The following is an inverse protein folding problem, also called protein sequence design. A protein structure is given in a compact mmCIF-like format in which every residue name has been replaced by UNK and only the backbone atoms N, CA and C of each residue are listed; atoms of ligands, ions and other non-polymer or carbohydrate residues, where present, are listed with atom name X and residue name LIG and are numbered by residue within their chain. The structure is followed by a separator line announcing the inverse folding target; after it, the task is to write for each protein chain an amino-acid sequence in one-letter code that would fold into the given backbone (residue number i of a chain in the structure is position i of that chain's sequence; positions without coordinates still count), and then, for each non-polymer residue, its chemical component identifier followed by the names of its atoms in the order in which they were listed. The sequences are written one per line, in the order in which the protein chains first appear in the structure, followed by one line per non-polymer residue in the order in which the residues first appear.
data_IF_361422926018
#
_entry.id   IF_361422926018
#
_cell.length_a   1.000
_cell.length_b   1.000
_cell.length_c   1.000
_cell.angle_alpha   90.00
_cell.angle_beta   90.00
_cell.angle_gamma   90.00
#
_symmetry.space_group_name_H-M   'P 1'
#
loop_
_entity.id
_entity.type
_entity.pdbx_description
1 polymer ?
#
# COMPACT_ATOMS: atom_id res chain seq x y z
N UNK A 1 -27.10 4.89 -15.79
CA UNK A 1 -28.40 3.86 -14.96
C UNK A 1 -29.37 3.17 -15.87
N UNK A 2 -28.58 2.07 -15.60
CA UNK A 2 -29.95 0.88 -15.74
C UNK A 2 -31.36 1.18 -15.51
N UNK A 3 -32.12 0.99 -16.90
CA UNK A 3 -33.74 1.65 -16.63
C UNK A 3 -34.01 0.13 -15.56
N UNK A 4 -34.73 0.99 -14.63
CA UNK A 4 -35.43 -0.09 -14.03
C UNK A 4 -36.15 -1.30 -14.73
N UNK A 5 -35.98 -2.37 -14.17
CA UNK A 5 -36.86 -3.76 -15.46
C UNK A 5 -38.03 -3.10 -15.11
N UNK A 6 -39.67 -3.21 -15.81
CA UNK A 6 -40.63 -2.86 -15.81
C UNK A 6 -41.58 -3.85 -15.13
N UNK A 7 -41.47 -4.48 -13.73
CA UNK A 7 -42.19 -5.82 -13.23
C UNK A 7 -42.88 -5.06 -12.20
N UNK A 8 -43.93 -5.59 -11.79
CA UNK A 8 -45.01 -5.46 -10.02
C UNK A 8 -44.08 -6.43 -9.40
N UNK A 9 -43.33 -5.26 -8.74
CA UNK A 9 -42.27 -5.60 -7.58
C UNK A 9 -41.85 -4.38 -7.24
N UNK A 10 -42.04 -4.03 -5.67
CA UNK A 10 -41.60 -2.78 -4.66
C UNK A 10 -40.38 -2.34 -5.39
N UNK A 11 -39.45 -1.36 -4.76
CA UNK A 11 -37.98 -1.11 -5.08
C UNK A 11 -37.24 -1.83 -4.44
N UNK A 12 -37.59 -1.36 -2.66
CA UNK A 12 -37.04 -2.74 -1.93
C UNK A 12 -37.19 -4.38 -2.24
N UNK A 13 -38.08 -4.96 -2.93
CA UNK A 13 -37.68 -6.33 -3.22
C UNK A 13 -37.29 -6.60 -4.42
N UNK A 14 -37.30 -5.19 -5.37
CA UNK A 14 -36.66 -5.28 -6.00
C UNK A 14 -34.93 -5.45 -6.03
N UNK A 15 -34.57 -4.67 -4.65
CA UNK A 15 -32.99 -4.76 -4.49
C UNK A 15 -32.79 -6.07 -4.18
N UNK A 16 -33.70 -6.63 -3.11
CA UNK A 16 -33.56 -8.23 -2.70
C UNK A 16 -33.37 -9.28 -3.78
N UNK A 17 -34.19 -8.93 -4.87
CA UNK A 17 -34.24 -9.64 -5.82
C UNK A 17 -32.55 -9.76 -6.61
N UNK A 18 -32.48 -8.54 -7.03
CA UNK A 18 -31.09 -8.13 -7.61
C UNK A 18 -30.29 -8.70 -6.88
N UNK A 19 -29.99 -8.56 -5.35
CA UNK A 19 -29.15 -9.29 -5.09
C UNK A 19 -28.74 -10.41 -4.65
N UNK A 20 -29.50 -11.20 -4.81
CA UNK A 20 -29.77 -12.61 -4.87
C UNK A 20 -29.01 -13.42 -6.05
N UNK A 21 -29.91 -12.57 -7.01
CA UNK A 21 -29.22 -13.06 -8.85
C UNK A 21 -27.69 -12.60 -8.91
N UNK A 22 -27.00 -11.60 -8.30
CA UNK A 22 -25.71 -11.38 -9.02
C UNK A 22 -24.99 -12.46 -8.05
N UNK A 23 -25.44 -12.70 -6.67
CA UNK A 23 -24.52 -13.56 -6.18
C UNK A 23 -24.96 -14.85 -6.54
N UNK A 24 -25.77 -15.66 -6.91
CA UNK A 24 -25.61 -16.64 -7.45
C UNK A 24 -25.58 -17.06 -9.80
N UNK A 25 -25.61 -15.92 -9.86
CA UNK A 25 -25.80 -16.12 -11.22
C UNK A 25 -25.01 -14.94 -12.04
N UNK A 26 -24.46 -14.39 -11.90
CA UNK A 26 -23.79 -12.69 -11.89
C UNK A 26 -23.52 -12.70 -13.42
N UNK A 27 -22.95 -13.65 -14.30
CA UNK A 27 -22.62 -13.84 -15.80
C UNK A 27 -23.59 -13.51 -16.48
N UNK A 28 -25.08 -14.75 -15.72
CA UNK A 28 -26.29 -14.82 -16.89
C UNK A 28 -27.19 -13.52 -17.02
N UNK A 29 -27.97 -13.60 -18.06
CA UNK A 29 -28.84 -12.47 -18.17
C UNK A 29 -30.06 -13.50 -17.30
N UNK A 30 -31.50 -12.68 -17.05
CA UNK A 30 -32.51 -12.98 -16.42
C UNK A 30 -33.62 -12.27 -17.06
N UNK A 31 -34.71 -13.29 -17.15
CA UNK A 31 -36.18 -12.40 -17.73
C UNK A 31 -36.99 -13.05 -16.44
N UNK A 32 -37.22 -12.03 -16.28
CA UNK A 32 -39.16 -11.96 -15.49
C UNK A 32 -40.21 -12.28 -16.55
N UNK A 33 -41.22 -13.17 -16.10
CA UNK A 33 -42.09 -13.60 -17.05
C UNK A 33 -43.53 -14.12 -16.19
N UNK A 34 -44.47 -14.13 -17.25
CA UNK A 34 -45.66 -14.59 -16.12
C UNK A 34 -46.77 -13.08 -15.41
N UNK A 35 -47.16 -13.70 -14.69
CA UNK A 35 -48.59 -12.58 -14.08
C UNK A 35 -47.67 -10.98 -13.36
N UNK A 36 -46.31 -11.35 -12.60
CA UNK A 36 -45.73 -9.90 -12.40
C UNK A 36 -45.00 -8.94 -13.71
N UNK A 37 -44.41 -9.92 -14.62
CA UNK A 37 -43.99 -9.66 -15.59
C UNK A 37 -45.10 -8.55 -16.42
N UNK A 38 -46.22 -8.91 -16.73
CA UNK A 38 -46.92 -8.32 -17.04
C UNK A 38 -48.24 -7.39 -16.61
N UNK A 39 -47.93 -7.36 -15.14
CA UNK A 39 -48.96 -6.35 -14.29
C UNK A 39 -50.08 -6.73 -14.06
N UNK A 40 -50.28 -8.20 -14.48
CA UNK A 40 -51.83 -8.80 -13.82
C UNK A 40 -51.66 -9.97 -12.86
N UNK A 41 -50.52 -9.18 -12.07
CA UNK A 41 -50.38 -10.06 -10.54
C UNK A 41 -51.13 -9.54 -9.48
N UNK A 42 -51.79 -11.37 -8.75
CA UNK A 42 -52.31 -10.12 -7.44
C UNK A 42 -51.42 -10.60 -6.57
N UNK A 43 -51.44 -10.12 -5.22
CA UNK A 43 -50.91 -10.07 -3.66
C UNK A 43 -50.24 -11.23 -4.04
N UNK A 44 -50.45 -12.45 -4.19
CA UNK A 44 -50.11 -13.73 -3.62
C UNK A 44 -49.19 -14.28 -4.63
N UNK A 45 -49.84 -13.72 -6.25
CA UNK A 45 -48.59 -14.22 -7.19
C UNK A 45 -47.15 -14.16 -6.96
N UNK A 46 -46.62 -15.17 -7.81
CA UNK A 46 -45.42 -16.12 -8.07
C UNK A 46 -44.48 -14.90 -9.00
N UNK A 47 -43.13 -14.58 -8.87
CA UNK A 47 -42.45 -14.07 -9.81
C UNK A 47 -41.66 -15.65 -10.66
N UNK A 48 -41.53 -15.67 -11.59
CA UNK A 48 -41.16 -16.19 -12.47
C UNK A 48 -39.84 -15.55 -13.52
N UNK A 49 -38.85 -16.49 -13.32
CA UNK A 49 -37.53 -16.28 -13.26
C UNK A 49 -36.90 -17.09 -14.22
N UNK A 50 -36.46 -16.95 -15.41
CA UNK A 50 -35.43 -17.52 -16.41
C UNK A 50 -34.08 -17.39 -16.64
N UNK A 51 -33.61 -18.19 -16.27
CA UNK A 51 -31.80 -17.95 -16.28
C UNK A 51 -31.42 -18.21 -17.26
N UNK A 52 -30.57 -16.94 -18.45
CA UNK A 52 -30.28 -17.47 -20.31
C UNK A 52 -28.97 -18.23 -19.62
N UNK A 53 -28.77 -19.02 -20.80
CA UNK A 53 -27.81 -19.78 -20.88
C UNK A 53 -27.52 -20.97 -21.69
N UNK A 54 -27.04 -21.12 -22.47
CA UNK A 54 -26.76 -21.95 -24.00
C UNK A 54 -26.31 -23.74 -22.66
N UNK A 55 -25.90 -23.68 -21.79
CA UNK A 55 -25.95 -24.81 -20.81
C UNK A 55 -26.14 -24.89 -19.66
N UNK A 56 -27.32 -26.05 -18.75
CA UNK A 56 -27.86 -26.23 -18.13
C UNK A 56 -26.78 -25.80 -16.51
N UNK A 57 -27.87 -25.26 -15.62
CA UNK A 57 -26.81 -24.64 -14.45
C UNK A 57 -26.59 -25.54 -13.24
N UNK A 58 -25.28 -25.62 -13.16
CA UNK A 58 -24.76 -26.57 -11.80
C UNK A 58 -26.24 -26.61 -11.12
N UNK A 59 -26.28 -28.42 -10.74
CA UNK A 59 -27.52 -28.19 -9.87
C UNK A 59 -26.90 -27.84 -7.83
N UNK A 60 -25.89 -27.61 -8.12
CA UNK A 60 -25.73 -26.36 -6.51
C UNK A 60 -25.88 -24.91 -6.29
N UNK A 61 -25.74 -24.46 -7.58
CA UNK A 61 -26.35 -23.04 -7.92
C UNK A 61 -27.77 -22.87 -7.63
N UNK A 62 -28.39 -24.18 -8.58
CA UNK A 62 -29.62 -23.92 -8.40
C UNK A 62 -30.35 -23.99 -7.12
N UNK A 63 -29.69 -24.53 -6.47
CA UNK A 63 -30.15 -25.54 -5.22
C UNK A 63 -30.03 -24.59 -4.23
N UNK A 64 -28.96 -23.64 -4.16
CA UNK A 64 -28.33 -22.30 -3.37
C UNK A 64 -29.39 -21.16 -3.89
N UNK A 65 -29.51 -21.15 -5.40
CA UNK A 65 -30.70 -19.70 -5.32
C UNK A 65 -31.99 -20.35 -4.93
N UNK A 66 -32.45 -21.08 -5.14
CA UNK A 66 -33.72 -21.52 -4.81
C UNK A 66 -34.09 -21.36 -3.05
N UNK A 67 -32.83 -21.92 -2.12
CA UNK A 67 -32.77 -21.80 -0.88
C UNK A 67 -32.57 -20.13 -0.44
N UNK A 68 -31.75 -19.37 -0.78
CA UNK A 68 -32.06 -18.24 -0.65
C UNK A 68 -33.05 -17.37 -1.51
N UNK A 69 -33.80 -17.56 -2.46
CA UNK A 69 -35.11 -17.08 -2.49
C UNK A 69 -36.18 -17.35 -1.63
N UNK A 70 -36.13 -18.72 -0.89
CA UNK A 70 -37.34 -19.30 -0.17
C UNK A 70 -36.57 -19.01 1.60
N UNK A 71 -35.85 -18.22 1.81
CA UNK A 71 -35.02 -17.81 2.64
C UNK A 71 -35.43 -15.83 2.91
N UNK A 72 -35.76 -15.42 1.86
CA UNK A 72 -35.81 -14.48 1.83
C UNK A 72 -37.16 -13.56 2.06
N UNK A 73 -36.97 -11.93 2.54
CA UNK A 73 -38.00 -11.50 2.90
C UNK A 73 -39.14 -11.00 1.72
N UNK A 74 -39.62 -12.24 0.85
CA UNK A 74 -40.19 -11.38 -0.41
C UNK A 74 -41.43 -11.72 0.33
N UNK A 75 -42.28 -10.84 -0.04
CA UNK A 75 -44.10 -11.28 0.45
C UNK A 75 -44.64 -12.50 -0.58
N UNK A 76 -43.99 -13.11 -1.47
CA UNK A 76 -44.28 -13.70 -2.85
C UNK A 76 -43.34 -14.86 -2.80
N UNK A 77 -43.03 -16.38 -3.24
CA UNK A 77 -42.32 -17.17 -3.85
C UNK A 77 -42.21 -17.00 -5.08
N UNK A 78 -40.56 -16.78 -5.60
CA UNK A 78 -39.82 -16.53 -7.13
C UNK A 78 -39.46 -18.03 -7.33
N UNK A 79 -40.20 -18.45 -8.42
CA UNK A 79 -39.83 -19.90 -9.27
C UNK A 79 -38.50 -19.71 -10.21
N UNK A 80 -37.53 -20.10 -10.43
CA UNK A 80 -36.73 -20.07 -11.52
C UNK A 80 -36.45 -20.99 -12.50
N UNK A 81 -36.66 -21.02 -13.50
CA UNK A 81 -36.65 -21.98 -14.76
C UNK A 81 -35.12 -21.94 -15.22
N UNK A 82 -34.41 -22.91 -15.46
CA UNK A 82 -33.47 -22.82 -16.42
C UNK A 82 -32.92 -22.90 -17.30
N UNK A 83 -33.27 -21.67 -18.46
CA UNK A 83 -33.46 -21.83 -20.25
C UNK A 83 -32.97 -23.35 -20.61
N UNK A 84 -31.49 -23.80 -20.39
CA UNK A 84 -30.83 -24.51 -21.27
C UNK A 84 -31.52 -25.70 -21.21
N UNK A 85 -31.91 -26.47 -19.99
CA UNK A 85 -33.51 -27.38 -19.99
C UNK A 85 -34.55 -27.31 -20.46
N UNK A 86 -35.50 -26.11 -20.81
CA UNK A 86 -36.35 -25.69 -20.52
C UNK A 86 -36.90 -26.31 -22.16
N UNK A 87 -38.01 -26.56 -22.42
CA UNK A 87 -38.78 -27.12 -24.07
C UNK A 87 -39.28 -25.79 -24.79
N UNK A 88 -38.59 -26.25 -26.23
CA UNK A 88 -39.03 -24.74 -27.59
C UNK A 88 -40.27 -24.49 -27.08
N UNK A 89 -41.14 -25.02 -26.76
CA UNK A 89 -43.09 -24.78 -26.50
C UNK A 89 -42.67 -23.67 -25.67
N UNK A 90 -42.42 -23.86 -24.37
CA UNK A 90 -41.96 -23.32 -23.09
C UNK A 90 -41.74 -21.71 -23.14
N UNK A 91 -40.35 -22.33 -24.31
CA UNK A 91 -39.22 -20.79 -24.34
C UNK A 91 -40.18 -19.87 -25.01
N UNK A 92 -40.58 -20.11 -26.11
CA UNK A 92 -41.70 -19.18 -26.90
C UNK A 92 -42.54 -18.37 -26.17
N UNK A 93 -43.09 -19.08 -25.41
CA UNK A 93 -44.36 -18.66 -23.96
C UNK A 93 -43.14 -17.38 -23.39
N UNK A 94 -42.39 -17.79 -22.62
CA UNK A 94 -41.11 -17.21 -22.25
C UNK A 94 -40.97 -15.72 -22.78
N UNK A 95 -40.61 -15.96 -24.48
CA UNK A 95 -40.03 -14.79 -25.01
C UNK A 95 -41.32 -13.79 -25.38
N UNK A 96 -42.28 -14.24 -25.66
CA UNK A 96 -43.54 -13.43 -25.55
C UNK A 96 -43.97 -12.28 -24.80
N UNK A 97 -44.05 -12.68 -23.76
CA UNK A 97 -44.33 -11.44 -22.50
C UNK A 97 -42.90 -11.35 -21.69
N UNK A 98 -41.51 -11.41 -21.82
CA UNK A 98 -40.33 -11.27 -21.29
C UNK A 98 -40.40 -9.72 -20.44
N UNK A 99 -39.79 -9.54 -19.97
CA UNK A 99 -39.00 -8.23 -18.75
C UNK A 99 -37.89 -8.88 -18.74
N UNK A 100 -36.57 -7.83 -19.49
CA UNK A 100 -35.03 -7.97 -19.01
C UNK A 100 -35.18 -7.74 -17.06
N UNK A 101 -34.83 -8.41 -16.61
CA UNK A 101 -35.08 -8.22 -14.59
C UNK A 101 -33.63 -8.36 -14.32
N UNK A 102 -32.41 -8.79 -14.92
CA UNK A 102 -30.92 -8.56 -14.62
C UNK A 102 -30.29 -8.66 -16.38
N UNK A 103 -29.57 -7.29 -16.27
CA UNK A 103 -28.70 -7.87 -18.13
C UNK A 103 -27.64 -8.76 -17.54
N UNK A 104 -26.99 -9.47 -18.89
CA UNK A 104 -26.24 -10.06 -19.15
C UNK A 104 -25.26 -9.19 -18.37
N UNK A 105 -24.06 -9.62 -17.54
CA UNK A 105 -23.30 -8.74 -16.78
C UNK A 105 -21.70 -9.10 -18.53
N UNK A 106 -21.65 -7.78 -18.63
CA UNK A 106 -20.56 -7.55 -19.62
C UNK A 106 -19.28 -7.49 -18.65
N UNK A 107 -18.69 -7.53 -17.94
CA UNK A 107 -17.49 -6.85 -17.51
C UNK A 107 -17.30 -7.66 -16.42
N UNK A 108 -16.34 -8.51 -17.04
CA UNK A 108 -14.59 -8.93 -17.05
C UNK A 108 -14.62 -8.94 -15.23
N UNK A 109 -14.40 -9.98 -14.94
CA UNK A 109 -13.82 -11.17 -13.47
C UNK A 109 -15.24 -11.35 -12.91
N UNK A 110 -15.97 -11.85 -13.19
CA UNK A 110 -16.74 -12.62 -12.02
C UNK A 110 -17.06 -12.32 -10.55
N UNK A 111 -17.09 -11.33 -10.40
CA UNK A 111 -16.74 -10.59 -9.10
C UNK A 111 -18.06 -9.40 -8.73
N UNK A 112 -18.64 -9.05 -9.56
CA UNK A 112 -19.25 -7.59 -9.37
C UNK A 112 -18.24 -6.72 -9.82
N UNK A 113 -17.29 -6.83 -10.21
CA UNK A 113 -15.99 -5.61 -10.39
C UNK A 113 -16.55 -5.00 -11.39
N UNK A 114 -16.14 -3.59 -11.69
CA UNK A 114 -16.34 -2.52 -12.83
C UNK A 114 -15.04 -2.16 -13.40
N UNK A 115 -14.55 -2.26 -14.42
CA UNK A 115 -13.85 -1.47 -14.87
C UNK A 115 -14.10 -0.43 -15.58
N UNK A 116 -13.40 0.74 -14.79
CA UNK A 116 -13.48 2.04 -15.17
C UNK A 116 -12.37 2.71 -14.83
N UNK A 117 -11.89 4.47 -15.49
CA UNK A 117 -11.01 4.83 -15.28
C UNK A 117 -11.36 6.01 -14.44
N UNK A 118 -10.50 6.28 -13.78
CA UNK A 118 -10.60 7.78 -13.09
C UNK A 118 -11.05 8.84 -13.87
N UNK A 119 -11.51 8.91 -15.19
CA UNK A 119 -12.16 9.76 -15.76
C UNK A 119 -13.42 9.53 -15.90
N UNK A 120 -13.68 8.35 -15.61
CA UNK A 120 -15.16 8.40 -15.15
C UNK A 120 -15.62 8.27 -14.16
N UNK A 121 -14.64 8.55 -13.11
CA UNK A 121 -15.35 8.74 -11.53
C UNK A 121 -15.35 9.92 -11.54
N UNK A 122 -14.57 11.07 -12.28
CA UNK A 122 -14.58 12.37 -12.84
C UNK A 122 -15.88 12.75 -13.54
N UNK A 123 -16.58 12.44 -14.63
CA UNK A 123 -17.44 12.75 -15.37
C UNK A 123 -18.75 12.39 -14.71
N UNK A 124 -18.58 11.50 -13.85
CA UNK A 124 -19.74 11.24 -13.05
C UNK A 124 -20.09 12.27 -11.56
N UNK A 125 -19.09 12.86 -11.42
CA UNK A 125 -19.04 13.84 -10.41
C UNK A 125 -18.84 12.99 -9.20
N UNK A 126 -18.43 12.21 -9.21
CA UNK A 126 -17.98 11.25 -7.79
C UNK A 126 -16.11 11.12 -7.39
N UNK A 127 -15.39 11.97 -8.27
CA UNK A 127 -14.34 12.06 -7.82
C UNK A 127 -13.74 13.49 -8.46
N UNK A 128 -13.15 14.32 -7.67
CA UNK A 128 -12.53 15.82 -8.48
C UNK A 128 -10.32 15.59 -8.35
N UNK A 129 -10.37 15.57 -9.51
CA UNK A 129 -8.62 15.73 -9.82
C UNK A 129 -8.22 17.48 -9.83
N UNK A 130 -7.01 17.60 -9.06
CA UNK A 130 -6.32 18.76 -9.29
C UNK A 130 -5.23 18.89 -8.87
N UNK A 131 -4.17 19.45 -10.15
CA UNK A 131 -2.73 19.36 -9.72
C UNK A 131 -2.58 20.78 -8.83
N UNK A 132 -1.57 20.52 -7.67
CA UNK A 132 -1.35 21.33 -6.78
C UNK A 132 -0.55 22.72 -7.75
N UNK A 133 -0.77 23.82 -6.62
CA UNK A 133 -0.49 25.46 -7.13
C UNK A 133 1.46 25.36 -8.03
N UNK A 134 1.48 25.24 -9.41
CA UNK A 134 2.49 25.15 -9.92
C UNK A 134 2.77 26.97 -10.42
N UNK A 135 4.03 26.79 -10.68
CA UNK A 135 4.29 28.22 -11.87
C UNK A 135 4.23 29.20 -10.88
N UNK A 136 3.28 30.75 -11.28
CA UNK A 136 3.74 31.85 -10.85
C UNK A 136 2.47 31.76 -9.32
N UNK A 137 2.13 30.28 -9.26
CA UNK A 137 0.64 30.36 -8.45
C UNK A 137 1.37 30.25 -6.53
N UNK A 138 2.66 29.71 -6.32
CA UNK A 138 3.36 29.45 -5.16
C UNK A 138 4.87 29.85 -5.75
N UNK A 139 5.68 31.00 -4.92
CA UNK A 139 6.85 31.17 -5.05
C UNK A 139 7.55 31.00 -3.64
N UNK A 140 8.94 30.81 -4.04
CA UNK A 140 9.82 30.66 -2.54
C UNK A 140 9.84 31.84 -2.06
N UNK A 141 9.16 33.44 -2.05
CA UNK A 141 9.29 34.49 -1.19
C UNK A 141 7.49 34.33 -0.71
N UNK A 142 7.02 33.26 -1.19
CA UNK A 142 5.66 33.47 -0.38
C UNK A 142 5.55 32.83 0.78
N UNK A 143 6.73 31.61 0.97
CA UNK A 143 7.15 30.84 2.60
C UNK A 143 7.55 31.27 3.45
N UNK A 144 6.84 31.12 4.61
CA UNK A 144 6.87 32.06 6.01
C UNK A 144 7.71 31.05 6.96
N UNK A 145 8.04 31.30 7.86
CA UNK A 145 8.37 30.12 9.07
C UNK A 145 7.19 29.81 10.09
N UNK A 146 6.25 30.69 10.46
CA UNK A 146 4.90 29.87 10.87
C UNK A 146 3.59 30.29 9.99
N UNK A 147 2.91 29.99 9.58
CA UNK A 147 1.54 29.93 9.43
C UNK A 147 0.77 28.48 8.81
N UNK A 148 0.45 28.52 7.59
CA UNK A 148 -0.55 27.24 7.21
C UNK A 148 0.58 26.47 6.52
N UNK A 149 0.04 25.33 6.42
CA UNK A 149 1.29 24.41 6.03
C UNK A 149 1.13 24.16 4.65
N UNK A 150 1.75 23.62 4.28
CA UNK A 150 2.21 22.96 2.84
C UNK A 150 2.20 22.15 2.70
N UNK A 151 1.78 20.88 2.15
CA UNK A 151 2.37 19.24 1.98
C UNK A 151 3.01 18.98 0.52
N UNK A 152 4.68 19.28 0.89
CA UNK A 152 5.49 19.21 -0.50
C UNK A 152 5.16 17.24 -0.66
N UNK A 153 5.83 17.37 -2.31
CA UNK A 153 5.99 15.39 -2.90
C UNK A 153 6.36 14.98 -2.07
N UNK A 154 7.48 15.56 -0.91
CA UNK A 154 8.81 14.87 0.02
C UNK A 154 8.40 14.11 0.86
N UNK A 155 7.05 15.61 1.28
CA UNK A 155 6.08 14.88 1.96
C UNK A 155 5.53 13.73 2.30
N UNK A 156 4.64 13.47 0.77
CA UNK A 156 4.02 12.07 0.93
C UNK A 156 4.69 10.92 0.75
N UNK A 157 4.41 9.84 1.60
CA UNK A 157 4.94 8.73 2.00
C UNK A 157 4.35 7.66 1.25
N UNK A 158 4.67 6.35 0.96
CA UNK A 158 3.80 5.37 1.07
C UNK A 158 2.34 5.01 2.20
N UNK A 159 1.37 5.72 1.72
CA UNK A 159 0.00 5.59 2.62
C UNK A 159 0.35 6.11 3.82
N UNK A 160 1.56 6.81 3.93
CA UNK A 160 1.61 8.00 5.23
C UNK A 160 1.74 9.67 4.74
N UNK A 161 0.94 10.77 5.39
CA UNK A 161 1.52 12.20 5.25
C UNK A 161 2.46 12.26 6.54
N UNK A 162 3.65 13.35 5.87
CA UNK A 162 4.80 13.80 7.11
C UNK A 162 4.14 14.94 7.52
N UNK A 163 4.08 15.27 9.08
CA UNK A 163 2.94 16.23 9.50
C UNK A 163 3.78 17.22 10.39
N UNK A 164 5.09 16.56 10.40
CA UNK A 164 5.87 17.54 11.22
C UNK A 164 6.73 18.27 10.10
N UNK A 165 7.29 19.75 10.31
CA UNK A 165 8.44 20.18 9.32
C UNK A 165 8.17 20.87 8.34
N UNK A 166 6.57 20.59 8.16
CA UNK A 166 6.38 21.08 6.29
C UNK A 166 6.63 22.79 6.35
N UNK A 167 6.85 22.56 5.06
CA UNK A 167 6.82 24.03 4.51
C UNK A 167 5.39 25.19 4.91
N UNK A 168 6.02 26.37 5.22
CA UNK A 168 4.48 26.79 5.72
C UNK A 168 4.28 28.20 4.88
N UNK A 169 3.24 28.75 4.71
CA UNK A 169 2.94 30.19 3.92
C UNK A 169 1.80 30.77 4.54
N UNK A 170 1.33 32.20 4.88
CA UNK A 170 0.78 33.35 5.03
C UNK A 170 -0.60 32.57 5.07
N UNK A 171 -1.28 33.37 5.97
CA UNK A 171 -3.18 33.31 5.61
C UNK A 171 -3.46 33.68 4.94
N UNK A 172 -2.41 34.65 3.89
CA UNK A 172 -3.30 35.55 2.67
C UNK A 172 -2.62 34.08 1.75
N UNK A 173 -1.62 34.09 1.71
CA UNK A 173 -1.34 32.91 0.84
C UNK A 173 -2.23 32.29 0.61
N UNK A 174 -2.96 30.97 1.87
CA UNK A 174 -3.70 30.19 1.89
C UNK A 174 -5.04 30.66 1.62
N UNK A 175 -5.51 31.97 1.57
CA UNK A 175 -6.36 32.27 1.94
C UNK A 175 -6.56 32.74 -0.32
N UNK A 176 -5.39 32.80 -1.02
CA UNK A 176 -5.23 33.57 -2.41
C UNK A 176 -5.31 31.59 -2.80
N UNK A 177 -4.90 30.94 -2.17
CA UNK A 177 -4.69 29.64 -3.40
C UNK A 177 -5.76 28.97 -2.29
N UNK A 178 -6.77 29.00 -1.98
CA UNK A 178 -8.26 28.33 -1.45
C UNK A 178 -8.55 27.17 -2.03
N UNK A 179 -8.49 26.91 -3.32
CA UNK A 179 -8.87 26.26 -3.96
C UNK A 179 -7.87 24.76 -4.08
N UNK A 180 -6.96 24.84 -3.21
CA UNK A 180 -5.85 23.62 -3.29
C UNK A 180 -5.81 23.29 -1.63
N UNK A 181 -6.89 24.20 -0.89
CA UNK A 181 -7.18 23.28 0.54
C UNK A 181 -7.61 22.05 0.60
N UNK A 182 -6.45 21.44 1.36
CA UNK A 182 -6.77 20.22 1.96
C UNK A 182 -8.12 19.83 3.38
N UNK A 183 -8.89 18.54 2.76
CA UNK A 183 -10.11 18.15 3.49
C UNK A 183 -9.95 16.74 4.65
N UNK A 184 -10.12 16.52 5.50
CA UNK A 184 -9.80 15.15 5.67
C UNK A 184 -10.76 14.10 5.13
N UNK A 185 -9.61 12.85 4.55
CA UNK A 185 -10.58 11.92 3.55
C UNK A 185 -10.07 12.24 1.70
N UNK A 186 -9.07 13.62 1.65
CA UNK A 186 -8.50 14.24 0.59
C UNK A 186 -7.29 12.84 0.08
N UNK A 187 -7.34 12.45 -1.01
CA UNK A 187 -5.76 11.97 -1.22
C UNK A 187 -4.91 12.74 -2.05
N UNK A 188 -3.73 12.88 -1.41
CA UNK A 188 -2.61 13.41 -2.08
C UNK A 188 -1.92 12.74 -3.07
N UNK A 189 -1.35 12.58 -3.96
CA UNK A 189 -0.35 11.78 -4.72
C UNK A 189 0.70 12.47 -5.34
N UNK A 190 1.83 12.21 -5.23
CA UNK A 190 3.23 12.40 -5.85
C UNK A 190 2.93 12.30 -7.25
N UNK A 191 3.29 13.40 -7.68
CA UNK A 191 3.38 13.40 -9.09
C UNK A 191 4.84 13.86 -9.88
N UNK A 192 5.67 14.51 -8.97
CA UNK A 192 7.03 14.06 -8.94
C UNK A 192 7.82 13.52 -8.95
N UNK A 193 9.19 13.14 -9.40
CA UNK A 193 10.53 12.37 -9.01
C UNK A 193 10.53 11.12 -9.50
N UNK A 194 11.48 10.20 -9.34
CA UNK A 194 11.56 9.00 -9.87
C UNK A 194 11.66 8.06 -8.50
N UNK A 195 11.52 8.68 -7.11
CA UNK A 195 11.42 7.39 -5.85
C UNK A 195 10.00 7.83 -6.11
N UNK A 196 9.09 8.60 -6.39
CA UNK A 196 8.12 9.12 -5.52
C UNK A 196 6.60 8.89 -6.15
N UNK A 197 6.73 8.09 -7.20
CA UNK A 197 5.88 7.20 -8.67
C UNK A 197 4.90 6.10 -7.32
N UNK A 198 3.58 6.48 -7.27
CA UNK A 198 2.75 5.90 -6.47
C UNK A 198 3.22 5.92 -5.34
N UNK A 199 3.61 7.03 -4.79
CA UNK A 199 3.62 7.63 -3.35
C UNK A 199 2.05 8.58 -3.30
N UNK A 200 1.43 7.63 -2.43
CA UNK A 200 -0.25 8.64 -2.63
C UNK A 200 -0.56 7.97 -0.76
N UNK A 201 -1.44 8.82 -0.25
CA UNK A 201 -1.53 8.72 1.31
C UNK A 201 -2.78 9.55 1.38
N UNK A 202 -3.62 9.18 2.39
CA UNK A 202 -5.21 10.21 2.59
C UNK A 202 -4.84 10.61 3.83
N UNK A 203 -5.11 12.01 3.70
CA UNK A 203 -5.20 13.62 4.54
C UNK A 203 -6.03 13.26 5.42
N UNK A 204 -5.01 13.32 7.06
CA UNK A 204 -6.13 12.84 8.39
C UNK A 204 -6.13 14.50 8.60
N UNK A 205 -7.04 14.24 9.97
CA UNK A 205 -7.42 15.90 10.65
C UNK A 205 -6.45 16.36 10.50
N UNK A 206 -5.03 16.37 10.90
CA UNK A 206 -3.97 17.01 11.41
C UNK A 206 -3.50 18.09 10.37
N UNK A 207 -3.87 17.46 8.65
CA UNK A 207 -3.50 18.28 7.74
C UNK A 207 -5.07 19.52 7.20
N UNK A 208 -5.91 19.23 7.90
CA UNK A 208 -7.47 19.60 7.62
C UNK A 208 -7.24 21.04 7.36
N UNK A 209 -7.16 21.59 6.34
CA UNK A 209 -7.02 23.59 6.13
C UNK A 209 -5.82 23.91 5.56
N UNK A 210 -4.76 22.68 5.49
CA UNK A 210 -3.31 22.95 4.84
C UNK A 210 -3.74 23.04 3.48
N UNK A 211 -2.93 22.65 2.92
CA UNK A 211 -2.37 23.12 1.10
C UNK A 211 -1.75 21.89 0.56
N UNK A 212 -1.90 21.74 -0.51
CA UNK A 212 -1.30 20.84 -1.37
C UNK A 212 -0.50 21.54 -2.18
N UNK A 213 0.72 20.77 -1.93
CA UNK A 213 1.68 21.26 -2.78
C UNK A 213 2.46 21.17 -4.15
N UNK A 214 3.22 21.60 -4.86
CA UNK A 214 3.59 22.23 -6.00
C UNK A 214 3.41 20.91 -6.87
N UNK A 215 4.18 19.82 -6.21
CA UNK A 215 4.44 18.47 -6.76
C UNK A 215 3.28 17.67 -6.23
N UNK A 216 2.32 17.93 -6.16
CA UNK A 216 1.09 16.38 -6.14
C UNK A 216 -0.34 16.86 -6.47
N UNK A 217 -0.83 16.10 -6.87
CA UNK A 217 -2.15 15.88 -7.31
C UNK A 217 -3.02 15.62 -6.19
N UNK A 218 -4.22 16.70 -5.66
CA UNK A 218 -5.24 16.28 -5.03
C UNK A 218 -6.31 15.22 -5.45
N UNK A 219 -7.02 14.25 -5.14
CA UNK A 219 -7.74 13.72 -5.54
C UNK A 219 -8.56 13.82 -4.32
N UNK A 220 -9.90 13.88 -4.89
CA UNK A 220 -11.30 14.59 -4.05
C UNK A 220 -12.10 13.47 -3.66
N UNK A 221 -12.64 12.62 -3.39
CA UNK A 221 -14.45 12.44 -3.83
C UNK A 221 -15.25 13.07 -2.97
N UNK A 222 -15.89 12.62 -3.61
CA UNK A 222 -17.49 13.22 -3.23
C UNK A 222 -17.86 13.19 -1.70
N UNK A 223 -18.48 14.10 -0.83
CA UNK A 223 -18.87 13.36 0.60
C UNK A 223 -20.02 12.14 0.24
N UNK A 224 -20.16 11.39 1.18
CA UNK A 224 -21.35 10.46 1.11
C UNK A 224 -21.78 9.98 -0.21
N UNK A 225 -20.53 9.77 -1.16
CA UNK A 225 -20.44 8.92 -2.29
C UNK A 225 -20.51 7.37 -1.51
N UNK A 226 -21.37 6.34 -2.70
CA UNK A 226 -21.31 4.65 -1.95
C UNK A 226 -20.72 4.01 -3.29
N UNK A 227 -19.61 5.15 -3.77
CA UNK A 227 -19.20 4.14 -5.26
C UNK A 227 -17.46 4.35 -5.26
N UNK A 228 -16.99 5.05 -4.66
CA UNK A 228 -15.67 4.76 -4.60
C UNK A 228 -14.60 5.16 -2.96
N UNK A 229 -14.42 4.57 -1.86
CA UNK A 229 -14.05 4.91 -0.64
C UNK A 229 -12.56 5.26 -1.51
N UNK A 230 -12.25 6.32 -0.60
CA UNK A 230 -10.82 7.66 -0.60
C UNK A 230 -9.36 6.45 -0.20
N UNK A 231 -9.39 5.74 0.78
CA UNK A 231 -9.04 4.72 1.22
C UNK A 231 -8.52 3.78 0.96
N UNK A 232 -9.53 2.96 -0.19
CA UNK A 232 -9.07 2.12 -0.72
C UNK A 232 -8.43 2.51 -2.32
N UNK A 233 -9.11 3.85 -2.66
CA UNK A 233 -8.31 4.41 -4.30
C UNK A 233 -6.90 4.56 -3.78
N UNK A 234 -6.79 5.00 -2.51
CA UNK A 234 -5.39 5.17 -1.65
C UNK A 234 -4.24 4.13 -2.22
N UNK A 235 -4.99 3.03 -1.59
CA UNK A 235 -4.46 1.54 -1.40
C UNK A 235 -4.19 1.42 -3.01
N UNK A 236 -5.23 1.07 -4.42
CA UNK A 236 -5.22 1.37 -5.25
C UNK A 236 -4.41 1.61 -6.30
N UNK A 237 -4.00 3.15 -5.78
CA UNK A 237 -2.91 3.96 -6.69
C UNK A 237 -1.08 3.56 -6.36
N UNK A 238 -1.12 2.92 -5.15
CA UNK A 238 -0.22 2.64 -4.18
C UNK A 238 0.41 1.22 -4.43
N UNK A 239 -0.73 0.39 -5.10
CA UNK A 239 0.00 -0.51 -5.95
C UNK A 239 1.23 -0.76 -7.15
N UNK A 240 1.93 -1.59 -6.44
CA UNK A 240 2.87 -2.00 -7.10
C UNK A 240 2.74 -2.58 -8.56
N UNK A 241 1.86 -2.77 -8.85
CA UNK A 241 1.33 -2.94 -10.51
C UNK A 241 1.04 -1.79 -10.62
N UNK A 242 -0.14 -0.80 -10.23
CA UNK A 242 -0.05 1.17 -10.68
C UNK A 242 0.82 1.52 -11.11
N UNK A 243 2.00 1.45 -9.86
CA UNK A 243 2.83 1.93 -9.69
C UNK A 243 4.27 1.66 -10.90
N UNK A 244 4.13 0.67 -11.36
CA UNK A 244 4.99 0.41 -12.56
C UNK A 244 4.15 1.32 -13.95
N UNK A 245 2.46 1.05 -13.70
CA UNK A 245 1.72 1.61 -14.85
C UNK A 245 1.87 3.06 -15.36
N UNK A 246 2.17 3.71 -13.68
CA UNK A 246 2.14 5.74 -13.76
C UNK A 246 3.87 5.49 -13.96
N UNK A 247 4.95 5.00 -14.25
CA UNK A 247 6.05 4.90 -14.46
C UNK A 247 6.30 5.18 -15.80
N UNK A 248 5.51 3.87 -16.82
CA UNK A 248 5.33 3.34 -17.81
C UNK A 248 4.66 5.09 -19.21
N UNK A 249 3.98 5.40 -17.87
CA UNK A 249 3.21 6.67 -18.62
C UNK A 249 3.46 8.12 -18.11
N UNK A 250 4.93 7.54 -17.80
CA UNK A 250 5.45 9.51 -17.15
C UNK A 250 5.82 10.09 -17.99
N UNK A 251 5.69 11.30 -18.46
CA UNK A 251 6.26 12.40 -18.88
C UNK A 251 7.74 13.16 -18.34
N UNK A 252 8.71 12.55 -19.24
CA UNK A 252 10.04 13.11 -18.93
C UNK A 252 11.22 11.93 -18.48
N UNK A 253 12.37 11.91 -19.39
CA UNK A 253 13.24 10.90 -19.09
C UNK A 253 14.29 11.01 -17.83
N UNK A 254 14.40 11.82 -17.45
CA UNK A 254 15.59 12.48 -15.92
C UNK A 254 14.15 12.63 -14.96
N UNK A 255 13.35 13.32 -14.76
CA UNK A 255 12.69 13.61 -13.88
C UNK A 255 10.83 13.28 -14.08
N UNK A 256 10.49 11.67 -14.03
CA UNK A 256 8.73 11.27 -14.37
C UNK A 256 8.10 12.25 -13.47
N UNK A 257 6.91 13.01 -14.56
CA UNK A 257 6.27 13.86 -14.12
C UNK A 257 4.63 13.08 -14.50
N UNK A 258 3.99 12.96 -13.72
CA UNK A 258 2.46 12.78 -13.77
C UNK A 258 1.30 14.15 -14.32
N UNK A 259 0.54 13.90 -15.04
CA UNK A 259 -0.09 15.06 -14.45
C UNK A 259 -1.76 14.81 -15.10
N UNK A 260 -2.58 15.54 -14.49
CA UNK A 260 -4.55 15.45 -14.36
C UNK A 260 -4.61 14.68 -15.30
N UNK A 261 -4.54 14.75 -16.93
CA UNK A 261 -4.58 13.78 -18.18
C UNK A 261 -4.02 12.23 -17.84
N UNK A 262 -2.89 12.26 -17.18
CA UNK A 262 -2.31 10.82 -17.39
C UNK A 262 -3.38 9.99 -16.28
N UNK A 263 -3.11 11.05 -14.78
CA UNK A 263 -3.61 9.45 -14.02
C UNK A 263 -5.41 9.59 -13.84
N UNK A 264 -5.64 10.71 -14.73
CA UNK A 264 -7.22 10.62 -15.05
C UNK A 264 -7.45 9.40 -16.32
N UNK A 265 -6.39 8.80 -17.02
CA UNK A 265 -6.68 7.36 -17.73
C UNK A 265 -6.44 6.27 -17.18
N UNK A 266 -5.96 6.34 -16.04
CA UNK A 266 -5.68 4.95 -15.07
C UNK A 266 -6.78 4.15 -14.83
N UNK A 267 -6.90 3.12 -15.44
CA UNK A 267 -7.60 2.04 -15.69
C UNK A 267 -7.66 1.63 -14.12
N UNK A 268 -8.45 0.92 -13.67
CA UNK A 268 -8.88 -0.12 -12.16
C UNK A 268 -10.21 -0.87 -12.71
N UNK A 269 -9.99 -2.05 -11.84
CA UNK A 269 -11.16 -2.74 -11.66
C UNK A 269 -11.67 -2.49 -10.23
N UNK A 270 -13.45 -1.86 -10.15
CA UNK A 270 -13.40 -1.62 -8.44
C UNK A 270 -14.72 -2.36 -8.45
N UNK A 271 -14.27 -2.94 -6.91
CA UNK A 271 -15.10 -4.00 -6.34
C UNK A 271 -16.28 -3.32 -6.16
N UNK A 272 -17.36 -3.88 -5.74
CA UNK A 272 -18.59 -2.66 -4.74
C UNK A 272 -18.14 -2.42 -3.40
N UNK A 273 -18.65 -1.21 -3.20
CA UNK A 273 -18.39 -0.32 -2.01
C UNK A 273 -18.19 -0.80 -0.70
N UNK A 274 -19.07 -1.92 -0.24
CA UNK A 274 -18.94 -2.57 0.84
C UNK A 274 -17.15 -3.36 0.72
N UNK A 275 -16.58 -3.97 -0.49
CA UNK A 275 -15.85 -4.58 -0.32
C UNK A 275 -14.19 -3.86 -0.40
N UNK A 276 -14.52 -2.29 -1.11
CA UNK A 276 -13.46 -1.26 -1.27
C UNK A 276 -13.52 -1.27 0.24
N UNK A 277 -14.22 -1.12 1.33
CA UNK A 277 -13.64 -0.21 2.60
C UNK A 277 -13.44 -1.83 3.55
N UNK A 278 -14.23 -2.95 3.09
CA UNK A 278 -13.56 -4.31 3.89
C UNK A 278 -11.90 -4.14 3.76
N UNK A 279 -11.49 -4.23 2.63
CA UNK A 279 -9.91 -4.43 1.58
C UNK A 279 -9.39 -2.91 2.55
N UNK A 280 -9.40 -1.90 2.50
CA UNK A 280 -8.94 -0.58 3.11
C UNK A 280 -9.20 -0.80 4.55
N UNK A 281 -9.90 -1.65 5.26
CA UNK A 281 -9.75 -1.38 6.89
C UNK A 281 -8.57 -2.66 7.14
N UNK A 282 -9.18 -3.64 6.33
CA UNK A 282 -7.77 -4.58 6.55
C UNK A 282 -6.14 -4.24 5.97
N UNK A 283 -5.88 -3.55 5.54
CA UNK A 283 -5.02 -3.38 4.40
C UNK A 283 -4.14 -2.31 5.87
N UNK A 284 -5.47 -1.07 6.29
CA UNK A 284 -4.76 0.04 6.92
C UNK A 284 -4.64 -0.50 8.49
N UNK A 285 -4.97 -1.57 8.78
CA UNK A 285 -4.60 -2.36 10.44
C UNK A 285 -3.38 -2.87 10.29
N UNK A 286 -3.12 -3.25 8.84
CA UNK A 286 -1.67 -3.80 9.10
C UNK A 286 -0.35 -2.60 8.75
N UNK A 287 -0.68 -1.23 7.79
CA UNK A 287 0.05 -0.43 8.09
C UNK A 287 -0.07 0.51 8.83
N UNK A 288 -1.11 -0.07 9.76
CA UNK A 288 -1.27 0.68 11.31
C UNK A 288 -0.35 -0.03 11.87
N UNK A 289 -0.32 -1.31 11.93
CA UNK A 289 0.91 -2.02 12.95
C UNK A 289 2.33 -2.42 12.39
N UNK A 290 2.39 -1.86 11.27
CA UNK A 290 3.82 -1.46 10.70
C UNK A 290 4.44 -0.01 11.26
N UNK A 291 3.82 0.89 10.76
CA UNK A 291 3.97 2.58 11.97
C UNK A 291 4.44 1.92 13.18
N UNK A 292 3.18 1.18 14.13
CA UNK A 292 3.36 1.02 15.68
C UNK A 292 4.84 0.65 15.76
N UNK A 293 5.33 -0.61 15.23
CA UNK A 293 6.59 -1.26 15.24
C UNK A 293 7.99 -0.67 15.10
N UNK A 294 7.24 0.05 13.38
CA UNK A 294 8.77 0.80 13.87
C UNK A 294 9.13 1.95 15.03
N UNK A 295 7.95 2.85 15.24
CA UNK A 295 8.35 3.77 16.74
C UNK A 295 8.42 2.98 17.79
N UNK A 296 8.14 2.06 17.98
CA UNK A 296 8.82 0.82 18.77
C UNK A 296 10.08 0.16 18.92
N UNK A 297 10.54 0.17 18.04
CA UNK A 297 11.80 -0.22 17.52
C UNK A 297 12.48 1.20 17.45
N UNK A 298 12.54 2.13 17.28
CA UNK A 298 12.93 3.83 17.38
C UNK A 298 12.89 4.04 18.74
N UNK A 299 12.01 3.92 19.37
CA UNK A 299 12.15 4.55 20.71
C UNK A 299 12.54 2.81 21.59
N UNK A 300 12.96 1.72 21.34
CA UNK A 300 13.99 0.94 21.69
C UNK A 300 15.21 1.25 22.18
N UNK A 301 15.56 1.38 20.65
CA UNK A 301 16.82 1.75 20.33
C UNK A 301 17.53 3.39 21.07
N UNK A 302 16.54 4.26 21.33
CA UNK A 302 17.13 5.05 21.73
C UNK A 302 16.72 5.17 23.89
N UNK A 303 16.15 4.03 24.02
CA UNK A 303 16.40 3.67 25.24
C UNK A 303 17.63 3.28 25.56
N UNK A 304 18.05 2.27 25.04
CA UNK A 304 19.21 1.01 24.95
C UNK A 304 20.48 2.32 25.01
N UNK A 305 20.65 3.31 23.87
CA UNK A 305 21.53 4.42 24.10
C UNK A 305 21.76 4.99 24.88
N UNK A 306 20.33 5.55 25.89
CA UNK A 306 20.31 6.25 27.02
C UNK A 306 21.13 5.21 28.26
N UNK A 307 20.25 3.73 28.23
CA UNK A 307 21.03 3.23 29.25
C UNK A 307 22.41 2.75 29.13
N UNK A 308 22.79 2.55 28.01
CA UNK A 308 24.36 2.19 27.78
C UNK A 308 25.38 3.71 28.09
N UNK A 309 25.00 5.00 27.88
CA UNK A 309 25.56 5.87 27.90
C UNK A 309 25.41 6.35 29.46
N UNK A 310 24.61 6.33 30.17
CA UNK A 310 24.47 6.35 31.56
C UNK A 310 25.25 5.04 32.72
N UNK A 311 25.20 3.74 31.98
CA UNK A 311 26.47 2.90 32.09
C UNK A 311 27.19 2.86 31.89
N UNK A 312 27.99 3.24 31.10
CA UNK A 312 29.20 3.44 30.69
C UNK A 312 30.28 4.40 30.03
N UNK A 313 29.88 5.59 30.08
CA UNK A 313 30.18 6.78 29.65
C UNK A 313 29.93 8.31 30.98
N UNK A 314 28.89 8.29 31.12
CA UNK A 314 28.44 9.07 32.19
C UNK A 314 28.72 8.22 33.70
N UNK A 315 30.03 8.62 33.85
CA UNK A 315 30.67 8.06 35.25
C UNK A 315 30.40 8.43 36.58
N UNK A 316 29.85 10.23 36.44
CA UNK A 316 30.11 10.48 37.89
C UNK A 316 28.32 10.51 38.18
N UNK A 317 28.25 10.52 39.75
CA UNK A 317 27.36 9.99 40.54
C UNK A 317 26.32 10.96 40.37
N UNK A 318 26.24 12.11 39.95
CA UNK A 318 25.44 13.52 39.84
C UNK A 318 24.36 13.21 38.53
N UNK A 319 24.77 12.40 37.39
CA UNK A 319 24.87 12.03 35.93
C UNK A 319 24.15 10.38 36.05
N UNK A 320 23.79 9.74 37.08
CA UNK A 320 23.34 8.98 36.62
C UNK A 320 21.76 8.65 37.07
N UNK A 321 20.75 8.68 35.84
CA UNK A 321 19.40 8.77 35.78
C UNK A 321 18.87 7.18 36.21
N UNK A 322 20.01 6.48 35.76
CA UNK A 322 19.48 4.76 35.98
C UNK A 322 19.88 4.20 37.34
N UNK A 323 18.98 3.00 37.56
CA UNK A 323 20.22 2.08 38.94
C UNK A 323 21.52 1.75 37.97
N UNK A 324 22.81 1.77 39.20
CA UNK A 324 23.99 1.34 38.71
C UNK A 324 24.11 -0.13 37.70
N UNK A 325 24.77 -0.14 37.00
CA UNK A 325 25.18 -0.97 36.40
C UNK A 325 25.27 -2.43 36.58
N UNK A 326 24.64 -3.16 36.27
CA UNK A 326 24.80 -4.78 37.19
C UNK A 326 26.58 -5.13 37.06
N UNK A 327 27.15 -5.04 36.95
CA UNK A 327 28.73 -5.10 36.60
C UNK A 327 29.31 -4.04 37.64
N UNK A 328 30.91 -4.70 38.38
CA UNK A 328 31.48 -3.76 39.48
C UNK A 328 31.89 -2.79 37.77
N UNK A 329 32.31 -1.66 37.98
CA UNK A 329 33.24 -0.97 37.06
C UNK A 329 35.12 -0.94 37.75
N UNK A 330 35.82 -1.12 37.44
CA UNK A 330 37.46 -0.93 37.18
C UNK A 330 37.82 0.23 36.51
N UNK A 331 38.98 1.04 36.42
CA UNK A 331 39.74 1.41 35.37
C UNK A 331 40.99 0.60 35.35
N UNK A 332 41.58 0.39 33.83
CA UNK A 332 42.52 -0.64 33.52
C UNK A 332 43.07 0.33 32.58
N UNK A 333 44.09 -0.03 32.01
CA UNK A 333 44.46 0.84 30.45
C UNK A 333 43.88 -0.63 29.77
N UNK A 334 43.78 0.08 28.39
CA UNK A 334 43.25 -1.29 27.45
C UNK A 334 44.12 -2.30 27.05
N UNK A 335 45.97 -1.78 26.82
CA UNK A 335 46.87 -2.75 26.77
C UNK A 335 46.99 -3.80 27.72
N UNK A 336 46.18 -3.91 29.04
CA UNK A 336 46.77 -4.67 30.19
C UNK A 336 45.04 -5.39 30.09
N UNK A 337 44.28 -5.35 29.48
CA UNK A 337 43.25 -5.99 29.39
C UNK A 337 42.71 -6.78 28.17
N UNK A 338 43.32 -6.14 26.97
CA UNK A 338 43.13 -6.93 25.35
C UNK A 338 44.49 -7.40 24.69
N UNK A 339 44.39 -8.22 24.22
CA UNK A 339 45.87 -8.26 22.93
C UNK A 339 45.39 -7.82 21.62
N UNK A 340 46.55 -6.58 21.80
CA UNK A 340 46.09 -6.24 20.26
C UNK A 340 47.02 -6.91 18.89
N UNK A 341 46.32 -7.57 18.26
CA UNK A 341 46.83 -8.10 16.97
C UNK A 341 46.61 -6.93 16.10
N UNK A 342 47.73 -7.28 14.96
CA UNK A 342 47.89 -6.36 13.82
C UNK A 342 47.31 -7.18 12.58
N UNK A 343 46.81 -6.36 11.36
CA UNK A 343 46.55 -7.40 10.22
C UNK A 343 47.80 -7.24 9.16
N UNK A 344 47.36 -8.09 8.45
CA UNK A 344 48.51 -7.68 7.01
C UNK A 344 47.82 -8.05 5.68
N UNK A 345 48.61 -7.66 4.74
CA UNK A 345 47.43 -8.25 3.13
C UNK A 345 48.92 -9.47 2.75
N UNK A 346 48.60 -10.51 2.63
CA UNK A 346 48.96 -11.42 1.81
C UNK A 346 49.52 -10.45 0.87
N UNK A 347 50.48 -11.10 -0.35
CA UNK A 347 51.10 -10.18 -1.25
C UNK A 347 49.77 -10.72 -2.88
N UNK A 348 49.48 -9.31 -3.60
CA UNK A 348 48.53 -9.63 -3.94
C UNK A 348 48.82 -10.13 -5.51
N UNK A 349 50.30 -10.07 -5.88
CA UNK A 349 50.87 -10.53 -7.21
C UNK A 349 50.67 -12.27 -7.06
N UNK A 350 50.41 -12.54 -5.82
CA UNK A 350 50.40 -14.56 -5.65
C UNK A 350 49.01 -14.66 -5.95
N UNK A 351 48.45 -15.73 -7.02
CA UNK A 351 47.37 -15.16 -7.10
C UNK A 351 47.06 -16.56 -6.06
N UNK A 352 47.59 -17.94 -6.04
CA UNK A 352 47.82 -18.95 -4.76
C UNK A 352 47.61 -18.40 -3.71
N UNK A 353 47.09 -17.26 -3.20
CA UNK A 353 47.14 -16.58 -1.75
C UNK A 353 45.98 -16.49 -1.87
N UNK A 354 44.97 -15.60 -2.70
CA UNK A 354 43.59 -15.18 -2.81
C UNK A 354 42.37 -16.46 -3.22
N UNK A 355 41.22 -16.34 -2.72
CA UNK A 355 40.00 -17.06 -2.85
C UNK A 355 40.05 -18.41 -2.62
N UNK A 356 40.33 -18.63 -1.09
CA UNK A 356 40.15 -19.65 -0.68
C UNK A 356 39.00 -20.24 0.70
N UNK A 357 39.38 -20.31 1.61
CA UNK A 357 38.08 -20.37 2.40
C UNK A 357 38.29 -19.71 3.86
N UNK A 358 39.40 -18.86 3.79
CA UNK A 358 39.49 -18.47 5.12
C UNK A 358 39.13 -16.58 4.93
N UNK A 359 37.95 -16.56 5.46
CA UNK A 359 37.54 -14.49 5.08
C UNK A 359 38.82 -13.49 5.50
N UNK A 360 38.97 -12.87 4.80
CA UNK A 360 39.89 -11.23 5.22
C UNK A 360 39.30 -10.04 5.11
N UNK A 361 39.19 -9.88 6.07
CA UNK A 361 38.82 -8.85 6.47
C UNK A 361 39.42 -7.41 5.76
N UNK A 362 38.64 -6.48 4.98
CA UNK A 362 39.46 -5.31 5.18
C UNK A 362 38.32 -3.75 5.07
N UNK A 363 38.72 -2.76 5.08
CA UNK A 363 37.98 -1.49 5.40
C UNK A 363 36.89 -1.62 4.79
N UNK A 364 36.58 -2.35 3.57
CA UNK A 364 35.15 -2.39 2.77
C UNK A 364 34.57 -3.40 3.32
N UNK A 365 34.94 -3.94 3.87
CA UNK A 365 33.79 -5.06 5.04
C UNK A 365 33.17 -4.61 6.47
N UNK A 366 33.97 -3.34 6.34
CA UNK A 366 33.43 -2.80 7.61
C UNK A 366 31.91 -2.44 7.60
N UNK A 367 31.35 -2.86 9.03
CA UNK A 367 29.76 -3.30 8.78
C UNK A 367 29.44 -1.64 8.80
N UNK A 368 27.82 -1.82 8.28
CA UNK A 368 27.17 -0.24 8.86
C UNK A 368 26.63 -0.02 10.08
N UNK A 369 26.27 0.88 10.01
CA UNK A 369 26.19 1.43 11.66
C UNK A 369 25.13 0.43 12.61
N UNK A 370 24.17 -0.16 11.66
CA UNK A 370 23.26 -1.11 12.52
C UNK A 370 24.12 -2.46 12.90
N UNK A 371 24.56 -2.99 11.74
CA UNK A 371 25.57 -3.98 12.16
C UNK A 371 27.04 -4.19 13.11
N UNK A 372 27.34 -5.09 13.57
CA UNK A 372 28.32 -5.34 14.25
C UNK A 372 29.19 -6.85 14.02
N UNK A 373 28.62 -7.33 13.22
CA UNK A 373 29.19 -8.81 13.06
C UNK A 373 29.64 -9.17 12.04
N UNK A 374 30.56 -9.24 11.32
CA UNK A 374 30.99 -9.67 9.86
C UNK A 374 30.88 -11.20 9.54
N UNK A 375 30.50 -11.70 9.28
CA UNK A 375 29.56 -12.91 8.61
C UNK A 375 30.35 -13.85 7.42
N UNK A 376 30.79 -12.59 6.61
CA UNK A 376 31.61 -12.86 5.30
C UNK A 376 32.42 -11.59 4.75
N UNK A 377 33.55 -11.47 3.67
CA UNK A 377 34.55 -10.48 3.48
C UNK A 377 34.34 -10.66 1.74
N UNK A 378 34.20 -9.64 1.52
CA UNK A 378 34.71 -9.56 -0.24
C UNK A 378 35.76 -10.47 -0.70
N UNK A 379 36.53 -10.08 -0.28
CA UNK A 379 38.20 -11.55 -0.57
C UNK A 379 38.29 -12.66 0.70
N UNK A 380 38.67 -13.38 -0.04
CA UNK A 380 39.67 -14.86 1.22
C UNK A 380 40.76 -14.98 0.41
N UNK A 381 41.50 -15.65 1.30
CA UNK A 381 42.15 -16.39 1.47
C UNK A 381 42.79 -17.49 1.46
N UNK A 382 43.92 -18.09 0.66
CA UNK A 382 44.14 -19.49 0.97
C UNK A 382 45.09 -19.48 2.41
N UNK A 383 44.99 -21.27 2.72
CA UNK A 383 46.01 -21.46 4.06
C UNK A 383 47.66 -21.25 3.63
N UNK A 384 48.01 -21.58 2.28
CA UNK A 384 49.48 -21.03 1.63
C UNK A 384 49.21 -18.90 2.16
N UNK A 385 48.64 -18.18 1.87
CA UNK A 385 48.45 -16.81 2.18
C UNK A 385 47.95 -16.53 3.48
N UNK A 386 47.34 -17.21 4.69
CA UNK A 386 47.50 -17.31 6.19
C UNK A 386 49.20 -17.49 6.20
N UNK A 387 49.72 -18.55 6.03
CA UNK A 387 51.03 -19.22 7.01
C UNK A 387 52.09 -18.30 5.87
N UNK A 388 52.04 -18.05 4.59
CA UNK A 388 53.07 -17.00 4.52
C UNK A 388 53.12 -15.25 3.62
N UNK A 389 52.06 -15.22 5.01
CA UNK A 389 52.03 -13.54 4.65
C UNK A 389 52.33 -13.26 6.56
N UNK A 390 51.99 -11.27 6.62
CA UNK A 390 51.89 -11.36 8.06
C UNK A 390 50.40 -11.13 8.70
N UNK A 391 49.49 -11.18 7.76
CA UNK A 391 47.63 -11.67 8.71
C UNK A 391 48.11 -12.81 9.65
N UNK A 392 46.74 -12.78 10.40
CA UNK A 392 47.01 -13.21 11.39
C UNK A 392 45.31 -13.58 11.46
N UNK A 393 45.42 -14.98 11.72
CA UNK A 393 43.28 -16.01 11.87
C UNK A 393 43.31 -15.15 13.48
N UNK A 394 41.85 -14.57 13.08
CA UNK A 394 41.48 -14.00 14.49
C UNK A 394 40.55 -14.94 14.78
N UNK A 395 40.50 -15.27 16.09
CA UNK A 395 39.31 -15.95 16.81
C UNK A 395 37.89 -15.38 16.34
N UNK A 396 36.85 -16.23 16.44
CA UNK A 396 35.73 -15.57 16.46
C UNK A 396 35.19 -14.75 17.62
N UNK A 397 34.73 -13.75 17.91
CA UNK A 397 34.21 -12.54 18.65
C UNK A 397 35.59 -11.73 18.77
N UNK A 398 36.24 -12.04 18.12
CA UNK A 398 37.39 -10.89 18.04
C UNK A 398 36.93 -9.52 17.51
N UNK A 399 37.05 -8.36 18.33
CA UNK A 399 36.78 -6.93 17.90
C UNK A 399 38.37 -6.46 16.95
N UNK A 400 37.79 -6.05 15.67
CA UNK A 400 38.62 -5.26 14.41
C UNK A 400 37.96 -3.73 14.51
N UNK A 401 39.14 -3.18 14.63
CA UNK A 401 38.92 -1.52 14.77
C UNK A 401 39.64 -1.02 13.12
N UNK A 402 39.37 -0.34 12.96
CA UNK A 402 39.93 0.24 11.16
C UNK A 402 40.75 1.33 12.34
N UNK A 403 42.09 1.18 11.36
CA UNK A 403 42.74 2.21 11.99
C UNK A 403 43.25 2.75 10.26
N UNK A 404 42.96 2.94 9.20
CA UNK A 404 43.15 3.39 8.01
C UNK A 404 41.87 3.57 6.87
N UNK A 405 42.00 4.50 6.31
CA UNK A 405 40.18 4.81 5.93
C UNK A 405 39.49 5.57 6.54
N UNK A 406 38.10 4.72 7.08
CA UNK A 406 37.26 4.93 7.98
C UNK A 406 38.14 4.75 9.26
N UNK A 407 38.54 5.21 9.88
CA UNK A 407 38.95 5.33 11.32
C UNK A 407 37.90 5.04 12.36
N UNK A 408 38.37 3.99 13.03
CA UNK A 408 37.14 4.27 14.28
C UNK A 408 36.26 3.36 14.02
N UNK A 409 35.37 2.85 13.20
CA UNK A 409 34.88 1.75 12.51
C UNK A 409 35.10 0.42 13.28
N UNK A 410 34.29 -0.25 13.81
CA UNK A 410 34.46 -1.26 14.89
C UNK A 410 33.57 -2.67 14.21
N UNK A 411 34.00 -3.82 14.49
CA UNK A 411 33.73 -4.99 13.63
C UNK A 411 33.67 -6.03 14.95
N UNK A 412 33.00 -7.04 15.14
CA UNK A 412 33.22 -8.46 15.62
C UNK A 412 33.01 -9.59 14.93
N UNK A 413 34.10 -10.52 14.94
CA UNK A 413 34.24 -11.36 13.99
C UNK A 413 33.27 -12.71 14.08
N UNK A 414 32.13 -13.09 13.00
CA UNK A 414 30.97 -14.24 13.65
C UNK A 414 32.04 -15.06 13.58
N UNK A 415 32.94 -16.07 12.73
CA UNK A 415 34.14 -16.89 12.92
C UNK A 415 35.02 -16.55 12.24
N UNK A 416 35.75 -17.29 12.94
CA UNK A 416 37.50 -16.91 12.21
C UNK A 416 37.57 -16.49 10.96
N UNK A 417 38.67 -15.77 10.95
CA UNK A 417 38.71 -14.53 9.68
C UNK A 417 40.32 -13.98 10.37
N UNK A 418 41.15 -13.62 9.20
CA UNK A 418 42.18 -12.87 9.43
C UNK A 418 41.53 -11.59 8.35
N UNK A 419 42.52 -10.49 8.69
CA UNK A 419 42.18 -9.23 8.45
C UNK A 419 43.96 -8.62 8.00
N UNK A 420 43.68 -7.09 7.10
CA UNK A 420 44.31 -6.52 6.40
C UNK A 420 45.55 -5.88 7.45
#
# INVERSE_FOLDING_TARGET
MAEKPNIDVSPVELTIISDILERHVPEHEVWAFGSRATWRSKAHSDLDLAIIGDAPLPLAVSAALADDFEESNLPFKVDVVDWATTSEAFRAIIERDKVVAKEKSSSSLGLGWKKLTIDDLCKAGLVHVQTGPFGSQLHAADYVEQGVPVVPTEAIGRRHLKVEGLPQVSKETASRLSRHRLREGDILFARRGAQATGLSAVVGPELTGGLCGTGAILLRTEPGNQVIDPAFLSFLLSADASVEWFKAHAVGAVMPNINDGIIRRFQMALPPFLQQKAIAELLGALDDKIDLNHRMNETLEAMARAVFKSWFIDLDDEAQVFSAPPIARSTARLSDVVDLLGGGTPTTSRDEYWGGDIPWFSVVDAPNVSDVFVLATEKTITQPGLENSSTRLLPQFSTIVTARGTVGKVALTARPMAMN
#
